data_IF_744743705421
#
_entry.id   IF_744743705421
#
_cell.length_a   1.000
_cell.length_b   1.000
_cell.length_c   1.000
_cell.angle_alpha   90.00
_cell.angle_beta   90.00
_cell.angle_gamma   90.00
#
_symmetry.space_group_name_H-M   'P 1'
#
loop_
_entity.id
_entity.type
_entity.pdbx_description
1 polymer ?
#
# COMPACT_ATOMS: atom_id res chain seq x y z
N UNK A 1 -18.67 -19.41 22.89
CA UNK A 1 -17.81 -19.80 21.48
C UNK A 1 -18.29 -20.80 20.74
N UNK A 2 -17.93 -20.80 19.47
CA UNK A 2 -17.98 -21.63 18.57
C UNK A 2 -16.89 -21.69 17.57
N UNK A 3 -16.45 -22.86 17.26
CA UNK A 3 -15.46 -23.45 16.53
C UNK A 3 -16.14 -24.49 15.28
N UNK A 4 -15.67 -23.93 13.89
CA UNK A 4 -15.98 -24.41 12.94
C UNK A 4 -14.61 -25.75 12.08
N UNK A 5 -14.62 -25.97 11.24
CA UNK A 5 -13.71 -26.75 10.77
C UNK A 5 -14.10 -27.04 9.19
N UNK A 6 -12.87 -26.71 8.28
CA UNK A 6 -12.91 -28.00 7.34
C UNK A 6 -14.11 -27.29 6.26
N UNK A 7 -13.64 -26.39 5.38
CA UNK A 7 -14.07 -25.04 4.09
C UNK A 7 -14.94 -24.75 4.74
N UNK A 8 -14.83 -24.04 5.45
CA UNK A 8 -15.87 -22.79 6.44
C UNK A 8 -16.09 -21.48 5.52
N UNK A 9 -17.35 -21.27 5.06
CA UNK A 9 -17.41 -20.09 4.75
C UNK A 9 -18.12 -18.94 5.69
N UNK A 10 -17.90 -18.01 5.88
CA UNK A 10 -18.46 -17.19 7.00
C UNK A 10 -18.79 -15.73 5.93
N UNK A 11 -20.00 -15.88 6.40
CA UNK A 11 -20.61 -14.07 5.55
C UNK A 11 -21.16 -13.42 6.27
N UNK A 12 -20.39 -12.08 5.98
CA UNK A 12 -21.35 -11.30 6.69
C UNK A 12 -22.54 -10.85 6.61
N UNK A 13 -23.72 -10.24 7.43
CA UNK A 13 -25.04 -9.88 7.56
C UNK A 13 -25.02 -8.42 7.48
N UNK A 14 -23.70 -7.44 7.48
CA UNK A 14 -23.71 -6.26 7.62
C UNK A 14 -22.95 -5.73 6.00
N UNK A 15 -23.54 -4.87 5.73
CA UNK A 15 -23.66 -3.73 4.59
C UNK A 15 -22.22 -3.60 4.23
N UNK A 16 -21.03 -3.61 4.61
CA UNK A 16 -19.85 -3.58 4.49
C UNK A 16 -19.87 -5.05 3.15
N UNK A 17 -20.32 -6.06 3.31
CA UNK A 17 -20.21 -7.35 2.59
C UNK A 17 -18.74 -7.74 2.33
N UNK A 18 -18.41 -8.62 3.30
CA UNK A 18 -17.24 -9.49 3.20
C UNK A 18 -17.86 -10.56 3.13
N UNK A 19 -16.74 -11.46 2.56
CA UNK A 19 -16.82 -13.10 2.85
C UNK A 19 -15.66 -13.67 3.70
N UNK A 20 -15.62 -14.59 4.60
CA UNK A 20 -14.19 -15.20 4.79
C UNK A 20 -14.33 -16.65 4.92
N UNK A 21 -13.50 -17.22 4.24
CA UNK A 21 -13.19 -18.57 3.90
C UNK A 21 -11.63 -18.76 4.95
N UNK A 22 -11.53 -20.17 5.42
CA UNK A 22 -11.08 -20.94 6.09
C UNK A 22 -10.95 -22.21 6.61
N UNK A 23 -10.35 -23.06 6.40
CA UNK A 23 -10.39 -24.41 7.14
C UNK A 23 -10.68 -24.59 8.15
N UNK A 24 -9.93 -23.58 9.49
CA UNK A 24 -10.43 -23.22 10.97
C UNK A 24 -11.19 -21.60 11.02
N UNK A 25 -12.43 -21.54 11.55
CA UNK A 25 -12.86 -20.46 12.16
C UNK A 25 -13.66 -20.59 13.59
N UNK A 26 -13.17 -19.39 14.43
CA UNK A 26 -13.75 -19.78 15.94
C UNK A 26 -14.18 -18.33 15.95
N UNK A 27 -15.10 -18.12 16.85
CA UNK A 27 -16.11 -17.12 16.90
C UNK A 27 -16.03 -16.81 18.44
N UNK A 28 -16.55 -15.58 18.76
CA UNK A 28 -16.63 -15.43 20.00
C UNK A 28 -17.80 -14.47 20.07
N UNK A 29 -19.37 -14.69 19.73
CA UNK A 29 -20.39 -13.79 20.15
C UNK A 29 -20.23 -12.90 21.29
N UNK A 30 -20.19 -13.41 22.11
CA UNK A 30 -19.70 -12.30 23.54
C UNK A 30 -19.06 -11.02 23.36
N UNK A 31 -17.79 -11.10 22.71
CA UNK A 31 -16.81 -10.26 22.11
C UNK A 31 -16.82 -9.86 20.88
N UNK A 32 -18.09 -10.29 20.38
CA UNK A 32 -18.33 -9.94 18.54
C UNK A 32 -16.50 -10.34 17.80
N UNK A 33 -15.81 -10.96 18.18
CA UNK A 33 -14.58 -11.46 17.49
C UNK A 33 -14.67 -12.72 16.91
N UNK A 34 -13.74 -12.68 15.66
CA UNK A 34 -13.90 -14.08 14.62
C UNK A 34 -12.47 -14.08 14.63
N UNK A 35 -11.95 -15.14 14.68
CA UNK A 35 -10.39 -15.84 14.61
C UNK A 35 -10.49 -17.04 13.54
N UNK A 36 -10.16 -16.72 12.36
CA UNK A 36 -9.52 -17.80 11.38
C UNK A 36 -8.09 -17.90 11.15
N UNK A 37 -8.11 -19.41 10.76
CA UNK A 37 -6.84 -20.02 10.27
C UNK A 37 -6.46 -20.95 9.16
N UNK A 38 -5.90 -21.46 9.11
CA UNK A 38 -5.59 -22.73 7.71
C UNK A 38 -5.89 -21.99 6.49
N UNK A 39 -4.97 -21.29 5.84
CA UNK A 39 -5.77 -20.92 4.54
C UNK A 39 -6.46 -19.81 4.69
N UNK A 40 -6.98 -19.08 5.43
CA UNK A 40 -7.45 -17.76 5.54
C UNK A 40 -7.58 -16.88 4.58
N UNK A 41 -8.89 -16.49 3.91
CA UNK A 41 -8.63 -15.09 2.70
C UNK A 41 -10.25 -14.74 3.25
N UNK A 42 -10.28 -13.35 3.44
CA UNK A 42 -11.37 -12.30 3.51
C UNK A 42 -11.24 -11.63 1.83
N UNK A 43 -12.58 -11.71 2.11
CA UNK A 43 -13.12 -11.33 0.52
C UNK A 43 -13.79 -9.94 0.42
N UNK A 44 -13.34 -9.09 0.19
CA UNK A 44 -14.18 -7.29 0.26
C UNK A 44 -14.75 -6.90 -0.70
N UNK A 45 -15.85 -6.95 -0.91
CA UNK A 45 -16.43 -6.92 -2.73
C UNK A 45 -16.47 -5.83 -2.60
N UNK A 46 -16.43 -4.82 -3.31
CA UNK A 46 -16.23 -3.74 -4.00
C UNK A 46 -16.99 -3.21 -5.24
N UNK A 47 -17.45 -2.34 -5.73
CA UNK A 47 -18.49 -1.76 -6.69
C UNK A 47 -18.01 -2.63 -7.84
N UNK A 48 -16.58 -2.00 -8.40
CA UNK A 48 -16.34 -2.42 -9.77
C UNK A 48 -14.60 -3.56 -9.38
N UNK A 49 -14.51 -4.28 -8.13
CA UNK A 49 -13.47 -4.72 -7.38
C UNK A 49 -13.63 -5.93 -6.56
N UNK A 50 -12.74 -6.94 -6.63
CA UNK A 50 -12.68 -7.45 -5.10
C UNK A 50 -11.24 -7.58 -4.54
N UNK A 51 -11.10 -6.87 -3.29
CA UNK A 51 -10.34 -7.41 -2.63
C UNK A 51 -10.08 -8.48 -1.87
N UNK A 52 -9.07 -9.22 -2.16
CA UNK A 52 -8.65 -10.54 -1.40
C UNK A 52 -7.97 -10.07 -0.82
N UNK A 53 -7.61 -10.21 0.90
CA UNK A 53 -6.26 -10.47 1.89
C UNK A 53 -6.67 -12.02 2.25
N UNK A 54 -5.13 -12.68 2.12
CA UNK A 54 -4.72 -13.95 2.77
C UNK A 54 -3.31 -13.28 3.56
N UNK A 55 -3.47 -14.49 4.84
CA UNK A 55 -2.65 -14.70 6.15
C UNK A 55 -2.41 -15.72 6.59
N UNK A 56 -1.62 -16.10 7.12
CA UNK A 56 -1.36 -17.13 8.19
C UNK A 56 -2.44 -16.85 9.25
N UNK A 57 -3.25 -16.06 9.75
CA UNK A 57 -3.98 -15.74 10.40
C UNK A 57 -4.95 -14.15 10.48
N UNK A 58 -6.03 -14.24 9.83
CA UNK A 58 -6.75 -13.11 10.20
C UNK A 58 -7.75 -13.20 11.34
N UNK A 59 -7.94 -12.12 12.34
CA UNK A 59 -8.59 -11.75 12.88
C UNK A 59 -9.44 -10.50 12.58
N UNK A 60 -11.00 -10.43 13.63
CA UNK A 60 -11.32 -9.34 13.67
C UNK A 60 -12.12 -9.03 14.97
N UNK A 61 -11.90 -8.14 15.32
CA UNK A 61 -12.54 -7.42 16.68
C UNK A 61 -13.50 -6.37 16.54
N UNK A 62 -14.09 -5.65 18.37
CA UNK A 62 -14.14 -4.30 18.42
C UNK A 62 -12.68 -3.53 18.49
N UNK A 63 -13.01 -2.32 17.99
CA UNK A 63 -11.82 -0.88 18.00
C UNK A 63 -12.07 -1.01 19.59
N UNK A 64 -13.35 -1.14 20.48
CA UNK A 64 -13.58 -0.79 21.76
C UNK A 64 -12.69 -1.71 23.13
N UNK A 65 -12.49 -2.46 22.16
CA UNK A 65 -11.66 -4.09 22.98
C UNK A 65 -10.35 -3.67 23.50
N UNK A 66 -9.73 -3.08 22.37
CA UNK A 66 -8.32 -2.88 21.94
C UNK A 66 -7.82 -2.51 22.96
N UNK A 67 -6.98 -3.30 23.90
CA UNK A 67 -6.03 -2.60 24.85
C UNK A 67 -5.00 -1.58 24.60
N UNK A 68 -4.17 -1.52 23.41
CA UNK A 68 -3.55 -0.72 22.78
C UNK A 68 -3.78 1.02 22.03
N UNK A 69 -3.17 1.98 22.40
CA UNK A 69 -3.61 3.16 21.84
C UNK A 69 -3.74 2.80 19.99
N UNK A 70 -4.40 2.99 19.11
CA UNK A 70 -4.97 3.26 17.89
C UNK A 70 -3.67 3.85 17.10
N UNK A 71 -2.46 3.26 17.21
CA UNK A 71 -1.51 4.48 16.07
C UNK A 71 -1.43 5.21 14.94
N UNK A 72 -1.88 6.55 14.86
CA UNK A 72 -2.48 7.19 14.50
C UNK A 72 -4.07 7.30 13.95
N UNK A 73 -5.04 7.26 14.78
CA UNK A 73 -6.05 7.89 14.58
C UNK A 73 -5.69 8.95 13.97
N UNK A 74 -6.73 9.03 12.89
CA UNK A 74 -6.98 10.97 12.83
C UNK A 74 -7.63 11.66 14.19
N UNK A 75 -7.18 12.99 14.53
CA UNK A 75 -8.30 12.78 15.82
C UNK A 75 -9.31 13.55 16.19
N UNK A 76 -10.34 12.79 15.11
CA UNK A 76 -11.44 13.34 15.00
C UNK A 76 -12.39 11.61 15.41
N UNK A 77 -11.58 10.88 16.48
CA UNK A 77 -12.68 9.62 16.49
C UNK A 77 -13.18 10.43 18.25
N UNK A 78 -14.25 11.31 17.90
CA UNK A 78 -15.63 11.57 18.67
C UNK A 78 -16.37 9.87 19.37
N UNK A 79 -16.59 9.88 20.59
CA UNK A 79 -17.43 9.01 20.70
C UNK A 79 -18.07 8.05 19.70
N UNK A 80 -17.74 6.46 19.07
CA UNK A 80 -17.95 5.97 18.15
C UNK A 80 -19.31 5.90 18.58
N UNK A 81 -20.17 6.57 17.82
CA UNK A 81 -21.78 7.00 17.96
C UNK A 81 -22.14 5.98 17.03
N UNK A 82 -21.94 5.61 15.92
CA UNK A 82 -22.57 3.91 15.14
C UNK A 82 -21.60 3.05 15.46
N UNK A 83 -22.29 2.09 16.17
CA UNK A 83 -21.34 0.30 16.18
C UNK A 83 -21.16 0.04 15.16
N UNK A 84 -21.20 0.35 14.16
CA UNK A 84 -21.12 -0.74 12.79
C UNK A 84 -19.62 -0.23 12.43
N UNK A 85 -19.23 0.58 13.16
CA UNK A 85 -17.81 1.52 12.86
C UNK A 85 -17.31 0.85 13.60
N UNK A 86 -17.58 0.48 14.81
CA UNK A 86 -16.62 -0.40 16.15
C UNK A 86 -16.09 -1.89 15.50
N UNK A 87 -15.39 -1.70 14.60
CA UNK A 87 -14.71 -3.18 14.02
C UNK A 87 -13.49 -2.78 13.09
N UNK A 88 -12.53 -3.74 13.87
CA UNK A 88 -11.28 -3.76 12.93
C UNK A 88 -10.73 -5.29 12.71
N UNK A 89 -9.88 -5.16 11.55
CA UNK A 89 -9.19 -6.49 10.96
C UNK A 89 -7.76 -6.34 11.40
N UNK A 90 -7.29 -7.69 11.24
CA UNK A 90 -6.23 -8.32 11.51
C UNK A 90 -5.50 -8.83 10.62
N UNK A 91 -4.12 -8.70 10.05
CA UNK A 91 -3.49 -10.49 9.25
C UNK A 91 -1.95 -10.40 9.89
N UNK A 92 -1.88 -11.28 10.29
CA UNK A 92 -0.54 -12.10 10.58
C UNK A 92 0.09 -12.73 10.12
N UNK A 93 0.95 -12.48 9.60
CA UNK A 93 2.31 -13.41 8.55
C UNK A 93 2.00 -13.88 7.67
N UNK A 94 2.33 -13.27 6.62
CA UNK A 94 2.76 -13.82 4.92
C UNK A 94 1.49 -12.73 4.60
N UNK A 95 1.41 -11.72 4.68
CA UNK A 95 -0.01 -10.96 4.35
C UNK A 95 0.06 -11.02 2.73
N UNK A 96 -1.00 -11.13 2.08
CA UNK A 96 -0.83 -10.80 0.44
C UNK A 96 -2.07 -10.29 0.61
N UNK A 97 -2.10 -8.88 -0.64
CA UNK A 97 -3.43 -8.32 -0.83
C UNK A 97 -3.17 -8.64 -2.50
N UNK A 98 -4.66 -9.02 -3.15
CA UNK A 98 -4.88 -8.88 -4.31
C UNK A 98 -5.83 -8.01 -4.99
N UNK A 99 -6.02 -7.00 -5.64
CA UNK A 99 -6.69 -6.62 -6.57
C UNK A 99 -6.63 -6.19 -7.99
N UNK A 100 -7.44 -6.05 -8.71
CA UNK A 100 -7.13 -5.88 -10.36
C UNK A 100 -6.31 -4.26 -9.99
N UNK A 101 -6.19 -3.52 -9.11
CA UNK A 101 -5.72 -1.89 -9.31
C UNK A 101 -4.45 -2.28 -8.70
N UNK A 102 -4.52 -2.85 -7.56
CA UNK A 102 -3.35 -3.01 -6.55
C UNK A 102 -3.10 -4.12 -6.13
N UNK A 103 -1.75 -4.58 -5.48
CA UNK A 103 -1.61 -5.72 -5.00
C UNK A 103 -0.29 -5.12 -4.07
N UNK A 104 -0.38 -5.72 -2.86
CA UNK A 104 0.61 -5.38 -1.72
C UNK A 104 1.27 -7.25 -0.50
N UNK A 105 2.35 -6.78 -0.19
CA UNK A 105 2.29 -7.88 0.42
C UNK A 105 3.45 -7.34 2.11
N UNK A 106 3.31 -7.81 2.93
CA UNK A 106 3.36 -7.35 4.49
C UNK A 106 3.57 -8.68 5.14
N UNK A 107 4.47 -8.34 6.37
CA UNK A 107 3.98 -9.04 7.65
C UNK A 107 2.64 -9.05 7.97
N UNK A 108 2.25 -7.75 8.17
CA UNK A 108 1.05 -7.92 9.30
C UNK A 108 0.37 -6.64 8.60
N UNK A 109 -1.31 -6.50 8.88
CA UNK A 109 -1.57 -5.37 8.09
C UNK A 109 -2.94 -4.93 9.03
N UNK A 110 -3.21 -4.05 9.46
CA UNK A 110 -4.51 -3.70 10.69
C UNK A 110 -5.25 -2.97 9.88
N UNK A 111 -6.64 -2.70 9.95
CA UNK A 111 -7.84 -1.85 8.95
C UNK A 111 -8.72 -1.90 10.22
N UNK A 112 -9.04 -0.45 10.36
CA UNK A 112 -10.25 -0.12 11.74
C UNK A 112 -10.85 0.25 10.78
N UNK A 113 -12.70 0.17 10.26
CA UNK A 113 -13.62 0.66 10.20
C UNK A 113 -14.19 2.74 10.60
N UNK A 114 -13.43 2.74 11.66
CA UNK A 114 -14.04 3.84 12.68
C UNK A 114 -13.17 5.07 11.87
N UNK A 115 -11.75 4.49 11.48
CA UNK A 115 -10.72 5.69 10.73
C UNK A 115 -10.44 5.37 9.06
N UNK A 116 -10.88 4.26 8.71
CA UNK A 116 -10.90 3.87 7.24
C UNK A 116 -9.56 3.78 7.05
N UNK A 117 -8.57 3.19 7.60
CA UNK A 117 -7.14 3.69 7.79
C UNK A 117 -6.73 2.16 7.21
N UNK A 118 -6.06 1.77 6.37
CA UNK A 118 -5.59 0.19 6.46
C UNK A 118 -4.00 0.55 6.62
N UNK A 119 -3.19 -0.17 7.43
CA UNK A 119 -1.66 -0.07 7.69
C UNK A 119 -1.28 -1.49 7.51
N UNK A 120 -0.50 -1.03 7.02
CA UNK A 120 0.91 -2.15 6.42
C UNK A 120 2.09 -2.07 6.69
N UNK A 121 2.96 -3.38 7.60
CA UNK A 121 3.55 -2.83 8.83
C UNK A 121 4.81 -4.09 8.49
N UNK A 122 5.94 -4.11 8.65
CA UNK A 122 7.17 -4.56 8.70
C UNK A 122 7.21 -4.90 7.22
N UNK A 123 8.33 -4.15 6.39
CA UNK A 123 8.75 -3.69 4.95
C UNK A 123 7.75 -4.19 4.21
N UNK A 124 6.57 -3.79 4.20
CA UNK A 124 5.43 -3.54 3.22
C UNK A 124 5.49 -3.03 2.10
N UNK A 125 5.44 -3.60 0.65
CA UNK A 125 5.47 -4.17 -0.90
C UNK A 125 3.74 -3.56 -1.21
N UNK A 126 4.04 -2.34 -2.02
CA UNK A 126 2.75 -2.58 -2.67
C UNK A 126 3.08 -1.86 -3.70
N UNK A 127 1.69 -2.48 -4.95
CA UNK A 127 2.15 -2.27 -6.17
C UNK A 127 0.83 -1.73 -7.29
N UNK A 128 0.91 -0.60 -7.77
CA UNK A 128 -0.43 0.00 -8.38
C UNK A 128 0.18 0.21 -10.10
N UNK A 129 -0.34 -0.58 -11.34
CA UNK A 129 0.05 -0.71 -12.11
C UNK A 129 1.88 -0.70 -12.58
N UNK A 130 2.42 0.07 -12.87
CA UNK A 130 4.21 0.32 -13.11
C UNK A 130 4.51 0.35 -11.98
N UNK A 131 4.30 0.90 -10.98
CA UNK A 131 4.69 1.53 -10.04
C UNK A 131 4.81 0.53 -8.68
N UNK A 132 6.37 0.39 -7.84
CA UNK A 132 6.80 -0.26 -6.52
C UNK A 132 6.56 0.56 -6.00
N UNK A 133 5.83 0.29 -4.06
CA UNK A 133 6.62 1.78 -2.90
C UNK A 133 6.48 0.73 -1.72
N UNK A 134 7.53 0.97 -1.26
CA UNK A 134 8.20 0.23 -0.12
C UNK A 134 8.99 1.32 0.66
N UNK A 135 8.57 0.55 2.13
CA UNK A 135 8.85 1.39 3.34
C UNK A 135 8.89 0.45 4.86
N UNK A 136 9.13 0.96 5.96
CA UNK A 136 9.15 -0.12 7.33
C UNK A 136 7.45 0.18 7.74
N UNK A 137 6.74 1.41 7.08
CA UNK A 137 5.34 1.02 7.34
C UNK A 137 4.67 2.02 6.24
N UNK A 138 3.74 1.62 5.76
CA UNK A 138 2.64 1.88 4.68
C UNK A 138 1.10 2.25 5.39
N UNK A 139 0.85 3.37 5.40
CA UNK A 139 -0.78 4.05 5.84
C UNK A 139 -1.84 4.36 4.62
N UNK A 140 -2.36 3.64 4.28
CA UNK A 140 -3.54 4.74 3.00
C UNK A 140 -5.23 4.51 3.54
N UNK A 141 -4.88 5.63 3.43
CA UNK A 141 -6.50 6.09 3.92
C UNK A 141 -7.44 6.08 2.90
N UNK A 142 -8.38 5.58 3.08
CA UNK A 142 -9.94 5.22 1.96
C UNK A 142 -10.54 5.99 2.73
N UNK A 143 -11.25 7.23 1.48
CA UNK A 143 -12.38 8.07 0.94
C UNK A 143 -13.56 7.10 0.25
N UNK A 144 -14.48 6.55 0.82
CA UNK A 144 -15.54 6.17 -0.45
C UNK A 144 -14.91 5.10 -1.12
N UNK A 145 -14.22 4.46 -0.39
CA UNK A 145 -13.77 3.01 -1.27
C UNK A 145 -12.76 3.11 -2.22
N UNK A 146 -12.07 4.42 -2.46
CA UNK A 146 -11.06 5.06 -3.07
C UNK A 146 -9.87 5.32 -2.36
N UNK A 147 -8.59 4.77 -2.67
CA UNK A 147 -7.17 6.17 -1.71
C UNK A 147 -7.86 7.43 -1.92
N UNK A 148 -7.28 8.08 -0.79
CA UNK A 148 -7.26 9.19 -0.32
C UNK A 148 -5.78 9.98 -0.59
N UNK A 149 -5.23 9.51 0.35
CA UNK A 149 -3.72 9.84 0.67
C UNK A 149 -2.90 8.51 1.17
N UNK A 150 -2.04 8.42 0.93
CA UNK A 150 -0.78 7.38 1.06
C UNK A 150 0.11 8.24 1.89
N UNK A 151 0.41 7.46 2.79
CA UNK A 151 1.93 7.93 3.71
C UNK A 151 3.05 6.65 3.89
N UNK A 152 4.32 6.94 3.75
CA UNK A 152 4.76 5.78 3.90
C UNK A 152 6.18 6.52 4.98
N UNK A 153 6.46 5.49 5.76
CA UNK A 153 7.32 5.92 7.21
C UNK A 153 8.59 5.23 7.20
N UNK A 154 9.59 6.06 7.21
CA UNK A 154 11.24 5.33 7.15
C UNK A 154 11.58 4.74 5.54
N UNK A 155 12.36 4.76 5.56
CA UNK A 155 12.89 4.11 4.45
C UNK A 155 12.01 4.21 3.48
N UNK A 156 11.36 5.38 3.12
CA UNK A 156 10.24 5.25 1.68
C UNK A 156 11.28 5.43 0.26
N UNK A 157 10.61 4.60 -0.71
CA UNK A 157 11.12 4.42 -1.65
C UNK A 157 10.10 4.09 -2.88
N UNK A 158 9.90 4.91 -3.88
CA UNK A 158 8.99 4.76 -4.93
C UNK A 158 9.69 4.38 -6.14
N UNK A 159 9.20 3.67 -6.62
CA UNK A 159 9.89 3.16 -7.82
C UNK A 159 8.75 2.96 -9.72
N UNK A 160 8.95 3.91 -10.32
CA UNK A 160 8.06 3.39 -11.51
C UNK A 160 8.95 3.11 -12.82
N UNK A 161 8.88 1.97 -13.22
CA UNK A 161 9.00 1.60 -14.37
C UNK A 161 8.47 2.51 -15.55
N UNK A 162 9.55 2.22 -16.69
CA UNK A 162 9.21 2.86 -17.56
C UNK A 162 8.86 1.97 -18.56
N UNK A 163 7.43 2.32 -19.35
CA UNK A 163 7.22 1.23 -20.24
C UNK A 163 8.50 0.59 -21.29
N UNK A 164 8.23 -0.75 -21.18
CA UNK A 164 9.37 -1.34 -22.36
C UNK A 164 10.80 -1.15 -22.14
N UNK A 165 10.98 -0.53 -21.60
CA UNK A 165 12.49 -0.27 -20.80
C UNK A 165 12.78 -1.08 -19.51
N UNK A 166 14.50 -0.90 -19.18
CA UNK A 166 15.12 -1.28 -18.07
C UNK A 166 15.13 -0.38 -17.26
N UNK A 167 14.77 1.07 -17.47
CA UNK A 167 14.48 2.44 -16.85
C UNK A 167 13.51 2.27 -15.93
N UNK A 168 13.82 3.00 -14.56
CA UNK A 168 13.12 3.38 -13.57
C UNK A 168 13.16 4.79 -13.13
N UNK A 169 12.18 5.18 -13.06
CA UNK A 169 12.20 6.89 -12.56
C UNK A 169 11.79 6.70 -11.03
N UNK A 170 12.84 6.69 -9.92
CA UNK A 170 12.61 6.80 -8.22
C UNK A 170 13.02 7.95 -7.75
N UNK A 171 12.33 8.13 -6.41
CA UNK A 171 12.43 8.25 -5.39
C UNK A 171 12.34 7.70 -4.24
N UNK A 172 13.35 8.46 -3.45
CA UNK A 172 13.42 7.76 -2.02
C UNK A 172 13.40 9.10 -0.83
N UNK A 173 13.33 8.95 0.27
CA UNK A 173 13.24 9.55 1.33
C UNK A 173 13.26 9.02 2.65
N UNK A 174 12.89 9.47 4.28
CA UNK A 174 12.55 9.40 5.11
C UNK A 174 11.02 9.09 4.92
N UNK A 175 10.07 9.81 4.29
CA UNK A 175 8.89 10.07 4.55
C UNK A 175 8.23 10.78 3.05
N UNK A 176 7.62 9.32 2.83
CA UNK A 176 6.83 9.95 1.19
C UNK A 176 5.49 9.95 1.74
N UNK A 177 4.64 10.85 0.98
CA UNK A 177 3.30 11.45 0.99
C UNK A 177 2.70 11.20 -0.15
N UNK A 178 1.61 10.55 -0.50
CA UNK A 178 0.92 10.70 -1.85
C UNK A 178 -0.47 11.25 -1.92
N UNK A 179 -0.80 11.88 -2.65
CA UNK A 179 -2.51 12.19 -2.15
C UNK A 179 -3.19 12.02 -3.49
N UNK A 180 -4.49 11.30 -3.94
CA UNK A 180 -4.97 10.58 -4.54
C UNK A 180 -6.50 12.01 -4.91
N UNK A 181 -7.18 11.96 -6.00
CA UNK A 181 -8.24 12.05 -6.28
C UNK A 181 -9.26 11.45 -7.44
N UNK A 182 -10.60 11.05 -6.92
CA UNK A 182 -10.67 10.10 -7.87
C UNK A 182 -9.70 8.31 -8.14
N UNK A 183 -9.21 8.51 -7.00
CA UNK A 183 -8.00 7.11 -7.59
C UNK A 183 -6.89 7.38 -8.46
N UNK A 184 -6.60 9.10 -8.56
CA UNK A 184 -5.60 9.13 -9.29
C UNK A 184 -4.66 10.13 -8.70
N UNK A 185 -3.54 9.71 -8.49
CA UNK A 185 -2.45 10.31 -8.09
C UNK A 185 -2.13 11.87 -8.54
N UNK A 186 -2.05 12.94 -7.56
CA UNK A 186 -2.40 14.35 -7.95
C UNK A 186 -1.21 14.84 -7.54
N UNK A 187 -0.11 14.37 -6.23
CA UNK A 187 0.68 15.18 -5.70
C UNK A 187 1.21 13.82 -4.30
N UNK A 188 2.52 14.22 -4.73
CA UNK A 188 3.60 13.54 -4.81
C UNK A 188 4.65 14.16 -3.05
N UNK A 189 4.64 13.88 -2.01
CA UNK A 189 6.36 14.72 -1.53
C UNK A 189 6.68 13.72 -0.85
N UNK A 190 8.04 13.91 -0.78
CA UNK A 190 9.25 12.92 -0.16
C UNK A 190 10.08 13.77 0.81
N UNK A 191 10.64 13.77 1.37
CA UNK A 191 10.75 14.40 2.98
C UNK A 191 11.89 13.47 3.13
N UNK A 192 13.10 14.42 3.57
CA UNK A 192 14.37 13.95 4.78
C UNK A 192 15.43 13.42 3.76
N UNK A 193 16.27 14.08 3.63
CA UNK A 193 17.25 13.85 2.52
C UNK A 193 16.71 13.01 1.42
N UNK A 194 15.60 13.87 0.58
CA UNK A 194 15.28 13.60 -0.18
C UNK A 194 15.91 13.27 -2.15
N UNK A 195 16.19 12.27 -2.37
CA UNK A 195 16.80 11.74 -3.54
C UNK A 195 16.21 11.47 -4.59
N UNK A 196 16.06 11.67 -5.99
CA UNK A 196 15.44 11.12 -6.97
C UNK A 196 16.29 10.88 -7.91
N UNK A 197 15.71 10.07 -8.96
CA UNK A 197 16.53 9.40 -10.36
C UNK A 197 15.42 9.89 -10.89
N UNK A 198 15.30 10.04 -12.38
CA UNK A 198 14.28 10.98 -13.24
C UNK A 198 14.87 10.50 -14.61
N UNK A 199 14.13 10.14 -15.71
CA UNK A 199 14.67 10.10 -17.22
C UNK A 199 13.89 11.28 -18.33
N UNK A 200 14.47 11.61 -18.18
CA UNK A 200 13.62 12.82 -18.78
C UNK A 200 13.47 12.48 -20.58
N UNK A 201 12.38 13.08 -21.06
CA UNK A 201 11.86 12.25 -22.57
C UNK A 201 11.80 13.80 -23.24
N UNK A 202 12.06 13.74 -24.33
CA UNK A 202 11.55 15.15 -25.17
C UNK A 202 10.30 14.76 -25.54
N UNK A 203 9.34 15.73 -26.84
CA UNK A 203 8.13 15.54 -26.72
C UNK A 203 7.91 14.22 -27.77
N UNK A 204 9.31 13.37 -28.58
CA UNK A 204 9.08 12.53 -29.28
C UNK A 204 8.91 11.31 -28.55
N UNK A 205 9.15 11.08 -27.03
CA UNK A 205 9.53 10.38 -26.13
C UNK A 205 10.92 9.61 -26.08
N UNK A 206 11.97 10.23 -26.50
CA UNK A 206 13.18 10.16 -26.56
C UNK A 206 13.48 10.09 -25.16
N UNK A 207 14.56 9.42 -24.98
CA UNK A 207 15.27 9.65 -23.55
C UNK A 207 16.77 10.93 -24.10
N UNK A 208 16.41 12.32 -23.40
CA UNK A 208 17.60 12.79 -23.49
C UNK A 208 18.55 12.88 -22.07
N UNK A 209 18.50 12.78 -21.28
CA UNK A 209 19.07 12.36 -20.23
C UNK A 209 18.49 11.84 -19.02
N UNK A 210 19.42 12.03 -17.78
CA UNK A 210 18.54 11.29 -16.37
C UNK A 210 18.90 12.63 -15.58
N UNK A 211 18.14 13.11 -14.85
CA UNK A 211 18.26 14.06 -13.61
C UNK A 211 18.32 13.15 -12.69
N UNK A 212 19.81 13.43 -11.71
CA UNK A 212 19.79 12.81 -10.51
C UNK A 212 20.20 14.09 -9.07
N UNK A 213 19.01 14.16 -8.27
CA UNK A 213 19.15 15.38 -7.97
C UNK A 213 18.86 14.86 -6.28
N UNK A 214 19.22 15.60 -5.68
CA UNK A 214 18.66 15.71 -3.75
C UNK A 214 18.43 16.92 -3.14
N UNK A 215 17.47 16.84 -2.26
CA UNK A 215 16.79 17.87 -1.55
C UNK A 215 16.32 17.65 0.14
N UNK A 216 16.12 18.83 0.66
CA UNK A 216 15.59 18.22 2.03
C UNK A 216 13.75 17.46 1.09
N UNK A 217 13.68 18.36 0.62
CA UNK A 217 12.18 18.08 0.07
C UNK A 217 11.63 17.91 -1.26
N UNK A 218 11.49 16.82 -1.91
CA UNK A 218 10.99 16.94 -3.25
C UNK A 218 9.15 16.82 -3.40
N UNK A 219 8.96 17.95 -4.42
CA UNK A 219 7.47 17.61 -4.00
C UNK A 219 6.77 17.85 -5.84
N UNK A 220 6.13 16.37 -5.80
CA UNK A 220 5.97 16.44 -7.59
C UNK A 220 4.43 15.95 -7.86
N UNK A 221 4.29 17.80 -8.76
CA UNK A 221 2.31 17.47 -9.41
C UNK A 221 2.24 16.55 -10.08
N UNK A 222 0.75 15.67 -10.82
CA UNK A 222 0.86 15.38 -11.86
C UNK A 222 -0.38 15.35 -12.39
N UNK A 223 -0.34 15.50 -13.76
CA UNK A 223 -1.60 15.25 -14.71
C UNK A 223 -1.50 14.26 -15.55
N UNK A 224 -3.22 13.94 -16.02
CA UNK A 224 -3.32 12.74 -16.40
C UNK A 224 -2.20 11.31 -16.20
N UNK A 225 -1.71 11.69 -14.75
CA UNK A 225 -1.17 10.21 -14.53
C UNK A 225 0.54 10.54 -15.07
N UNK A 226 0.97 11.73 -15.36
CA UNK A 226 2.31 11.95 -15.81
C UNK A 226 3.14 13.65 -15.06
N UNK A 227 4.17 13.30 -14.61
CA UNK A 227 4.64 14.52 -13.41
C UNK A 227 4.63 15.82 -14.25
N UNK A 228 3.29 16.71 -13.88
CA UNK A 228 3.52 18.04 -14.35
C UNK A 228 4.43 18.55 -13.62
N UNK A 229 4.95 18.88 -12.90
CA UNK A 229 5.70 19.87 -11.95
C UNK A 229 6.63 19.51 -10.59
N UNK A 230 7.94 19.67 -10.98
CA UNK A 230 8.60 19.12 -9.70
C UNK A 230 9.25 20.26 -9.21
N UNK A 231 9.13 20.19 -7.54
CA UNK A 231 9.79 21.20 -6.74
C UNK A 231 10.93 20.97 -5.52
N UNK A 232 11.45 21.51 -5.82
CA UNK A 232 13.07 21.11 -4.58
C UNK A 232 12.94 22.26 -3.84
N UNK A 233 12.94 21.96 -2.33
CA UNK A 233 13.34 22.62 -1.58
C UNK A 233 14.07 22.28 -0.60
N UNK A 234 15.04 23.46 -0.28
CA UNK A 234 16.41 23.35 0.34
C UNK A 234 17.08 22.53 0.12
N UNK A 235 18.64 22.85 -0.52
CA UNK A 235 19.95 22.48 -0.25
C UNK A 235 19.87 21.15 -1.69
N UNK A 236 19.09 22.22 -2.67
CA UNK A 236 19.05 21.08 -3.74
C UNK A 236 20.50 21.17 -4.48
N UNK A 237 20.89 20.04 -4.68
CA UNK A 237 22.42 19.72 -5.30
C UNK A 237 21.51 18.78 -6.37
N UNK A 238 21.87 18.88 -7.91
CA UNK A 238 21.45 17.75 -8.62
C UNK A 238 22.69 18.01 -9.98
N UNK A 239 22.04 17.24 -10.95
CA UNK A 239 23.01 16.92 -12.18
C UNK A 239 22.03 16.38 -13.17
N UNK A 240 21.80 16.99 -14.51
CA UNK A 240 21.14 15.98 -15.95
C UNK A 240 22.70 15.66 -16.63
N UNK A 241 22.69 14.34 -16.68
CA UNK A 241 23.25 13.84 -17.29
C UNK A 241 22.77 12.88 -19.10
N UNK A 242 23.25 13.65 -19.87
CA UNK A 242 22.94 12.81 -21.34
C UNK A 242 22.97 11.60 -21.02
N UNK A 243 22.13 10.87 -21.93
CA UNK A 243 21.57 9.04 -21.65
C UNK A 243 22.78 8.66 -22.41
N UNK A 244 23.63 8.65 -23.12
CA UNK A 244 24.89 8.30 -23.55
C UNK A 244 26.03 7.98 -23.08
N UNK A 245 25.90 9.10 -21.71
CA UNK A 245 27.02 9.25 -20.73
C UNK A 245 26.69 8.37 -19.05
N UNK A 246 25.80 8.22 -19.34
CA UNK A 246 25.25 7.84 -17.92
C UNK A 246 25.83 6.20 -17.81
N UNK A 247 26.00 5.86 -16.70
CA UNK A 247 26.42 4.49 -16.26
C UNK A 247 25.54 3.95 -15.96
N UNK A 248 25.48 2.58 -16.42
CA UNK A 248 24.21 2.04 -15.75
C UNK A 248 24.05 1.39 -14.24
N UNK A 249 24.89 2.36 -13.60
CA UNK A 249 25.18 1.64 -12.22
C UNK A 249 24.78 3.12 -11.16
N UNK A 250 24.88 3.96 -12.21
CA UNK A 250 24.37 5.25 -11.57
C UNK A 250 22.47 5.27 -11.84
N UNK A 251 22.12 4.45 -12.34
CA UNK A 251 21.08 4.62 -12.49
C UNK A 251 20.07 4.44 -11.22
N UNK A 252 20.56 3.49 -9.90
CA UNK A 252 19.97 3.22 -9.06
C UNK A 252 20.08 3.85 -8.03
N UNK A 253 19.15 4.66 -7.24
CA UNK A 253 18.85 4.70 -5.79
C UNK A 253 19.65 3.63 -5.40
N UNK A 254 20.51 3.74 -3.25
CA UNK A 254 20.88 2.61 -2.57
C UNK A 254 19.54 2.76 -2.29
N UNK A 255 19.36 1.02 -1.86
CA UNK A 255 17.85 0.58 -1.57
C UNK A 255 17.53 0.27 -2.80
N UNK A 256 17.66 0.37 -4.38
CA UNK A 256 17.25 0.23 -4.84
C UNK A 256 16.48 -1.61 -5.07
N UNK A 257 15.42 -2.00 -5.26
CA UNK A 257 14.91 -3.19 -5.63
C UNK A 257 13.89 -3.09 -5.99
N UNK A 258 13.54 -3.84 -7.58
CA UNK A 258 12.37 -4.24 -7.95
C UNK A 258 12.02 -5.75 -8.26
N UNK A 259 10.88 -5.51 -7.60
CA UNK A 259 10.58 -6.71 -6.08
C UNK A 259 8.94 -6.89 -7.53
N UNK A 260 9.03 -7.27 -8.29
CA UNK A 260 7.93 -7.58 -9.34
C UNK A 260 7.50 -9.06 -9.57
N UNK A 261 8.91 -10.14 -9.18
CA UNK A 261 9.04 -11.75 -8.64
C UNK A 261 7.85 -11.66 -7.69
N UNK A 262 8.18 -10.81 -6.72
CA UNK A 262 7.06 -11.42 -5.46
C UNK A 262 5.37 -10.76 -5.26
N UNK A 263 5.40 -10.11 -6.71
CA UNK A 263 3.90 -9.32 -7.01
C UNK A 263 2.92 -10.48 -7.12
N UNK A 264 1.68 -10.93 -6.40
CA UNK A 264 0.28 -11.67 -6.88
C UNK A 264 -0.08 -11.27 -8.10
N UNK A 265 0.01 -12.01 -9.75
CA UNK A 265 -0.39 -11.46 -10.47
C UNK A 265 -1.79 -12.07 -10.65
N UNK A 266 -2.41 -12.89 -9.61
CA UNK A 266 -3.96 -13.44 -9.88
C UNK A 266 -4.46 -13.58 -8.31
N UNK A 267 -5.33 -13.45 -8.32
CA UNK A 267 -6.06 -14.08 -7.00
C UNK A 267 -5.93 -15.35 -6.61
N UNK A 268 -5.22 -16.39 -7.37
CA UNK A 268 -4.49 -17.92 -7.30
C UNK A 268 -3.78 -17.65 -6.85
N UNK A 269 -2.70 -16.50 -6.49
CA UNK A 269 -1.25 -16.65 -6.18
C UNK A 269 -1.55 -16.50 -4.42
N UNK A 270 -2.73 -15.92 -3.93
CA UNK A 270 -2.63 -15.72 -2.91
C UNK A 270 -3.61 -16.62 -1.71
N UNK A 271 -4.24 -17.83 -2.86
CA UNK A 271 -4.84 -18.98 -2.38
C UNK A 271 -4.45 -20.10 -2.55
N UNK A 272 -3.24 -20.04 -2.97
CA UNK A 272 -2.15 -21.04 -2.83
C UNK A 272 -1.75 -21.29 -1.14
N UNK A 273 -1.16 -22.60 -1.06
CA UNK A 273 -0.49 -23.10 0.46
C UNK A 273 0.29 -22.46 0.30
N UNK A 274 1.30 -21.48 0.88
CA UNK A 274 2.70 -20.81 1.47
C UNK A 274 3.44 -22.02 1.43
N UNK A 275 4.56 -22.45 0.13
CA UNK A 275 5.12 -23.37 0.61
C UNK A 275 6.71 -22.73 1.66
#
# INVERSE_FOLDING_TARGET
>A
LGEFRGNVVYKSKDTLGFDLLANNIKTDKKKSALLATELPLLLIKQTRDTLYVSADTLYSGKVSDLKRPFPNARDSIGKLTDSTLDKYFEAFHHVQVYSDSLQAKCDSLFYALSDSTIRLISSPIVWANNNQITGDTIYMYVQNKKPEQLNVFNNALAINKIDTTEYYNQIKGSRLNAWFTDGELIKMRCKGNAENIYFAMDNDKNFVGVNHSNAQIIEITFENSEPAKVIFRNQLKGTLTPIQKTNKTDLKLNGFKWLENLRPKSKFDILSPKL
#
